data_IF_092068048017
#
_entry.id   IF_092068048017
#
_cell.length_a   1.000
_cell.length_b   1.000
_cell.length_c   1.000
_cell.angle_alpha   90.00
_cell.angle_beta   90.00
_cell.angle_gamma   90.00
#
_symmetry.space_group_name_H-M   'P 1'
#
loop_
_entity.id
_entity.type
_entity.pdbx_description
1 polymer ?
#
# COMPACT_ATOMS: atom_id res chain seq x y z
N UNK A 1 31.82 -17.04 40.34
CA UNK A 1 32.03 -15.68 40.21
C UNK A 1 32.97 -15.01 39.13
N UNK A 2 32.32 -13.35 38.83
CA UNK A 2 30.94 -12.60 38.48
C UNK A 2 29.92 -13.05 37.39
N UNK A 3 28.94 -12.51 37.82
CA UNK A 3 27.65 -12.41 37.30
C UNK A 3 27.95 -10.60 36.58
N UNK A 4 27.26 -10.52 35.67
CA UNK A 4 27.37 -9.33 34.56
C UNK A 4 25.98 -9.40 34.12
N UNK A 5 24.75 -8.59 34.96
CA UNK A 5 23.56 -8.64 34.36
C UNK A 5 23.37 -7.13 33.40
N UNK A 6 23.37 -7.57 32.08
CA UNK A 6 23.06 -6.29 31.33
C UNK A 6 21.15 -6.37 31.14
N UNK A 7 20.57 -5.97 31.79
CA UNK A 7 18.98 -5.24 31.30
C UNK A 7 18.64 -4.53 32.05
N UNK A 8 17.89 -3.82 31.20
CA UNK A 8 17.47 -2.31 31.24
C UNK A 8 18.13 -0.75 30.92
N UNK A 9 17.90 -0.44 30.01
CA UNK A 9 17.12 0.94 29.77
C UNK A 9 16.38 0.96 28.63
N UNK A 10 15.40 1.01 27.95
CA UNK A 10 14.45 1.63 26.79
C UNK A 10 13.81 2.44 28.10
N UNK A 11 13.38 3.55 27.20
CA UNK A 11 12.59 4.36 28.04
C UNK A 11 11.51 4.42 27.54
N UNK A 12 10.93 4.08 28.83
CA UNK A 12 9.41 4.32 28.43
C UNK A 12 8.42 5.19 28.08
N UNK A 13 8.42 4.82 26.31
CA UNK A 13 7.21 5.98 25.56
C UNK A 13 6.20 6.12 26.44
N UNK A 14 5.47 6.67 27.08
CA UNK A 14 4.43 6.75 27.43
C UNK A 14 3.29 7.46 26.33
N UNK A 15 2.56 6.65 26.02
CA UNK A 15 1.58 6.77 24.77
C UNK A 15 0.48 7.86 25.52
N UNK A 16 0.95 8.80 25.30
CA UNK A 16 -0.68 9.93 25.93
C UNK A 16 -1.66 9.85 25.57
N UNK A 17 -2.58 8.88 25.89
CA UNK A 17 -4.25 8.61 25.34
C UNK A 17 -4.84 10.43 25.10
N UNK A 18 -5.04 10.23 23.45
CA UNK A 18 -5.12 11.41 23.29
C UNK A 18 -7.09 11.29 23.33
N UNK A 19 -7.24 11.56 24.16
CA UNK A 19 -9.07 11.41 24.51
C UNK A 19 -9.32 12.74 25.37
N UNK A 20 -9.24 13.81 24.45
CA UNK A 20 -9.81 15.06 25.17
C UNK A 20 -9.27 16.39 24.57
N UNK A 21 -10.14 16.02 23.43
CA UNK A 21 -10.14 17.76 22.67
C UNK A 21 -11.24 18.41 22.67
N UNK A 22 -11.03 19.27 23.51
CA UNK A 22 -12.35 20.25 24.31
C UNK A 22 -12.64 21.07 22.57
N UNK A 23 -13.99 20.24 21.89
CA UNK A 23 -14.51 21.02 21.19
C UNK A 23 -14.94 22.30 21.07
N UNK A 24 -14.52 23.55 21.50
CA UNK A 24 -14.94 24.45 21.12
C UNK A 24 -12.77 25.51 21.01
N UNK A 25 -12.03 24.93 20.10
CA UNK A 25 -11.14 25.70 19.33
C UNK A 25 -11.70 26.87 18.75
N UNK A 26 -11.75 27.63 20.05
CA UNK A 26 -12.02 29.91 19.18
C UNK A 26 -10.81 29.80 18.37
N UNK A 27 -11.39 30.67 17.70
CA UNK A 27 -10.12 30.49 16.34
C UNK A 27 -9.63 31.61 17.16
N UNK A 28 -8.28 31.21 17.39
CA UNK A 28 -6.93 31.49 18.36
C UNK A 28 -6.56 32.89 17.68
N UNK A 29 -7.01 33.90 17.35
CA UNK A 29 -6.34 34.77 17.20
C UNK A 29 -7.71 35.76 16.04
N UNK A 30 -7.47 37.45 15.83
CA UNK A 30 -7.79 38.18 15.65
C UNK A 30 -7.40 38.12 13.68
N UNK A 31 -9.01 37.43 12.78
CA UNK A 31 -9.07 37.80 11.54
C UNK A 31 -9.33 39.16 10.80
N UNK A 32 -8.43 39.24 9.56
CA UNK A 32 -8.46 40.48 8.35
C UNK A 32 -9.81 40.07 7.77
N UNK A 33 -10.63 40.76 7.56
CA UNK A 33 -11.95 40.65 6.78
C UNK A 33 -11.64 41.43 5.73
N UNK A 34 -11.86 41.77 4.75
CA UNK A 34 -11.70 42.76 3.34
C UNK A 34 -13.50 42.80 3.38
N UNK A 35 -13.98 43.52 3.68
CA UNK A 35 -15.37 44.45 3.10
C UNK A 35 -15.53 44.69 1.76
N UNK A 36 -16.02 44.48 0.79
CA UNK A 36 -16.35 45.19 -0.72
C UNK A 36 -17.63 45.55 -0.15
N UNK A 37 -18.05 46.62 -0.49
CA UNK A 37 -19.45 47.37 -0.21
C UNK A 37 -19.30 48.71 -0.67
N UNK A 38 -19.79 49.08 -1.25
CA UNK A 38 -20.50 50.74 -1.59
C UNK A 38 -21.03 51.48 -0.70
N UNK A 39 -21.92 50.88 0.13
CA UNK A 39 -23.07 52.21 1.58
C UNK A 39 -21.57 52.34 2.74
N UNK A 40 -20.48 53.37 2.74
CA UNK A 40 -19.86 53.89 3.38
C UNK A 40 -20.58 53.59 5.36
N UNK A 41 -22.02 53.73 4.76
CA UNK A 41 -22.09 53.74 6.19
C UNK A 41 -22.84 52.98 7.20
N UNK A 42 -23.08 51.53 6.15
CA UNK A 42 -22.92 49.80 6.67
C UNK A 42 -21.88 49.30 6.62
N UNK A 43 -20.37 49.95 5.77
CA UNK A 43 -19.34 49.30 5.93
C UNK A 43 -19.05 49.65 7.58
N UNK A 44 -19.08 51.00 7.89
CA UNK A 44 -19.03 51.43 9.35
C UNK A 44 -19.38 50.52 10.92
N UNK A 45 -20.70 50.35 10.19
CA UNK A 45 -21.70 49.48 10.90
C UNK A 45 -20.68 47.88 11.45
N UNK A 46 -20.22 47.47 10.19
CA UNK A 46 -20.17 46.35 10.43
C UNK A 46 -18.96 45.91 10.60
N UNK A 47 -17.89 47.40 10.48
CA UNK A 47 -16.52 47.52 11.08
C UNK A 47 -16.79 47.70 12.53
N UNK A 48 -17.55 48.52 13.51
CA UNK A 48 -17.69 48.50 14.66
C UNK A 48 -18.01 47.05 15.62
N UNK A 49 -18.99 45.79 14.62
CA UNK A 49 -19.17 44.48 15.21
C UNK A 49 -18.38 44.00 14.99
N UNK A 50 -17.18 43.96 13.99
CA UNK A 50 -15.84 43.06 13.74
C UNK A 50 -14.59 43.52 15.08
N UNK A 51 -14.92 44.84 15.00
CA UNK A 51 -13.76 45.32 16.18
C UNK A 51 -14.36 44.38 17.85
N UNK A 52 -15.66 44.61 17.69
CA UNK A 52 -16.42 43.80 19.37
C UNK A 52 -16.01 42.23 18.82
N UNK A 53 -15.94 41.53 18.44
CA UNK A 53 -15.36 40.51 18.12
C UNK A 53 -13.96 40.31 18.37
N UNK A 54 -12.97 41.43 18.29
CA UNK A 54 -11.83 41.07 18.08
C UNK A 54 -10.65 41.27 16.40
N UNK A 55 -11.82 41.22 15.75
CA UNK A 55 -11.65 41.33 14.43
C UNK A 55 -11.31 42.67 13.54
N UNK A 56 -10.41 42.82 12.66
CA UNK A 56 -10.11 43.78 11.96
C UNK A 56 -10.38 43.80 10.48
N UNK A 57 -10.90 44.72 10.28
CA UNK A 57 -11.49 45.04 8.65
C UNK A 57 -10.72 45.88 7.57
N UNK A 58 -10.40 45.59 6.56
CA UNK A 58 -10.04 46.31 5.19
C UNK A 58 -11.44 46.63 4.93
N UNK A 59 -11.51 48.05 3.98
CA UNK A 59 -13.14 48.59 3.62
C UNK A 59 -12.45 48.86 2.05
N UNK A 60 -13.07 48.34 0.91
CA UNK A 60 -12.75 49.21 -0.39
C UNK A 60 -14.36 49.30 -1.22
N UNK A 61 -14.93 50.00 -2.36
CA UNK A 61 -15.34 50.55 -2.11
C UNK A 61 -16.38 49.59 -3.51
N UNK A 62 -14.77 49.43 -4.50
CA UNK A 62 -15.13 49.03 -5.82
C UNK A 62 -14.27 47.05 -5.92
N UNK A 63 -14.83 46.30 -7.18
CA UNK A 63 -13.93 45.25 -7.49
C UNK A 63 -12.29 45.36 -7.62
N UNK A 64 -12.21 46.34 -8.12
CA UNK A 64 -11.02 46.28 -8.81
C UNK A 64 -9.64 46.55 -7.51
N UNK A 65 -9.78 47.71 -7.20
CA UNK A 65 -9.31 47.72 -5.68
C UNK A 65 -9.48 46.64 -4.66
N UNK A 66 -10.71 45.54 -4.88
CA UNK A 66 -10.79 44.29 -3.75
C UNK A 66 -9.57 43.22 -4.65
N UNK A 67 -9.81 42.86 -5.81
CA UNK A 67 -8.37 42.29 -6.34
C UNK A 67 -7.40 42.76 -6.18
N UNK A 68 -7.16 44.24 -6.33
CA UNK A 68 -5.75 43.98 -6.11
C UNK A 68 -5.58 43.98 -4.39
N UNK A 69 -6.26 44.20 -3.69
CA UNK A 69 -5.74 43.78 -1.84
C UNK A 69 -6.18 42.38 -1.89
N UNK A 70 -6.30 41.57 -2.44
CA UNK A 70 -6.32 40.04 -2.15
C UNK A 70 -4.98 39.35 -3.09
N UNK A 71 -4.63 40.28 -3.97
CA UNK A 71 -3.73 39.43 -4.55
C UNK A 71 -2.24 40.14 -3.38
N UNK A 72 -2.29 41.18 -2.82
CA UNK A 72 -1.15 41.94 -1.94
C UNK A 72 -0.98 40.76 -0.86
N UNK A 73 -1.80 40.00 -0.77
CA UNK A 73 -1.96 39.83 0.75
C UNK A 73 -2.70 39.60 1.81
N UNK A 74 -2.77 38.85 2.68
CA UNK A 74 -2.75 39.36 4.54
C UNK A 74 -4.52 39.53 4.83
N UNK A 75 -5.37 38.89 3.63
CA UNK A 75 -6.51 38.72 3.88
C UNK A 75 -7.07 37.52 4.46
N UNK A 76 -7.61 37.33 5.72
CA UNK A 76 -8.41 35.80 5.93
C UNK A 76 -9.39 35.41 5.21
N UNK A 77 -10.40 36.50 5.00
CA UNK A 77 -11.56 36.16 4.31
C UNK A 77 -12.30 37.32 3.63
N UNK A 78 -13.28 37.11 2.63
CA UNK A 78 -13.98 38.66 2.06
C UNK A 78 -14.93 38.31 2.29
N UNK A 79 -15.81 39.51 2.77
CA UNK A 79 -17.02 39.76 2.63
C UNK A 79 -17.50 40.51 1.54
N UNK A 80 -18.48 39.97 0.64
CA UNK A 80 -18.95 40.98 -0.60
C UNK A 80 -19.96 40.67 -1.45
N UNK A 81 -20.39 42.00 -1.49
CA UNK A 81 -21.98 42.90 -1.47
C UNK A 81 -22.08 42.08 -2.87
N UNK A 82 -23.31 42.22 -3.15
CA UNK A 82 -24.04 41.86 -4.37
C UNK A 82 -23.82 43.27 -5.40
N UNK A 83 -24.28 44.68 -4.32
CA UNK A 83 -24.07 45.23 -5.33
C UNK A 83 -22.72 46.08 -5.30
N UNK A 84 -22.05 46.18 -6.47
CA UNK A 84 -21.45 47.37 -6.15
C UNK A 84 -21.22 48.33 -7.20
N UNK A 85 -20.45 49.53 -7.33
CA UNK A 85 -20.44 50.66 -8.06
C UNK A 85 -20.12 50.01 -9.60
N UNK A 86 -21.35 50.33 -10.52
CA UNK A 86 -20.93 49.95 -11.94
C UNK A 86 -20.78 48.31 -12.37
N UNK A 87 -20.65 47.81 -11.17
CA UNK A 87 -20.67 45.45 -11.62
C UNK A 87 -21.62 45.10 -10.33
N UNK A 88 -21.83 43.60 -10.46
CA UNK A 88 -22.20 42.87 -9.73
C UNK A 88 -21.02 42.34 -8.93
N UNK A 89 -21.43 42.07 -7.48
CA UNK A 89 -20.29 41.46 -6.85
C UNK A 89 -20.54 39.67 -7.64
N UNK A 90 -21.39 39.15 -8.27
CA UNK A 90 -21.80 37.84 -8.90
C UNK A 90 -19.84 38.10 -10.26
N UNK A 91 -19.95 39.35 -10.69
CA UNK A 91 -19.25 40.24 -11.91
C UNK A 91 -17.24 39.61 -11.34
N UNK A 92 -17.62 39.98 -10.01
CA UNK A 92 -16.40 40.15 -9.45
C UNK A 92 -16.21 39.12 -8.95
N UNK A 93 -17.05 37.81 -8.42
CA UNK A 93 -16.62 36.30 -8.06
C UNK A 93 -16.06 35.85 -9.64
N UNK A 94 -16.48 35.77 -10.66
CA UNK A 94 -15.79 35.24 -11.89
C UNK A 94 -14.56 35.15 -12.14
N UNK A 95 -13.31 36.81 -11.98
CA UNK A 95 -12.93 37.65 -11.84
C UNK A 95 -11.90 37.29 -10.90
N UNK A 96 -11.83 37.04 -9.67
CA UNK A 96 -11.38 36.29 -8.43
C UNK A 96 -10.71 35.23 -8.08
N UNK A 97 -11.04 33.86 -9.24
CA UNK A 97 -10.21 33.12 -9.82
C UNK A 97 -10.86 31.30 -8.62
N UNK A 98 -10.43 30.09 -9.07
CA UNK A 98 -11.10 29.64 -8.25
C UNK A 98 -10.60 28.90 -7.03
N UNK A 99 -11.26 28.74 -6.73
CA UNK A 99 -10.77 27.94 -4.82
C UNK A 99 -10.03 27.56 -4.35
N UNK A 100 -9.40 27.81 -3.13
CA UNK A 100 -8.22 27.20 -3.24
C UNK A 100 -7.35 27.68 -3.20
N UNK A 101 -6.57 28.92 -3.95
CA UNK A 101 -5.93 29.92 -4.27
C UNK A 101 -6.28 31.40 -3.64
N UNK A 102 -7.19 31.97 -3.06
CA UNK A 102 -7.71 32.83 -2.50
C UNK A 102 -8.42 32.57 -1.06
N UNK A 103 -8.38 33.83 -0.52
CA UNK A 103 -9.35 33.48 0.83
C UNK A 103 -10.75 33.31 0.53
N UNK A 104 -11.23 32.70 1.74
CA UNK A 104 -12.65 32.38 0.92
C UNK A 104 -13.73 33.69 1.34
N UNK A 105 -14.49 33.93 0.68
CA UNK A 105 -15.71 34.99 -0.20
C UNK A 105 -16.99 34.07 0.70
N UNK A 106 -17.36 35.52 1.71
CA UNK A 106 -18.60 34.93 2.09
C UNK A 106 -19.43 36.00 1.00
N UNK A 107 -20.90 36.25 0.38
CA UNK A 107 -21.69 36.65 -0.50
C UNK A 107 -22.49 37.31 0.69
N UNK A 108 -23.02 38.68 0.12
CA UNK A 108 -23.77 39.45 1.02
C UNK A 108 -24.85 40.21 -0.34
N UNK A 109 -26.09 40.12 0.17
CA UNK A 109 -27.18 40.18 -0.68
C UNK A 109 -27.95 41.00 0.11
N UNK A 110 -29.10 41.54 -0.56
CA UNK A 110 -30.27 42.92 -0.14
C UNK A 110 -31.61 41.94 -0.04
N UNK A 111 -31.31 40.95 -1.29
CA UNK A 111 -32.29 40.11 -1.95
C UNK A 111 -32.52 38.99 -1.19
N UNK A 112 -33.98 38.73 -0.86
CA UNK A 112 -34.10 37.14 -0.38
C UNK A 112 -34.61 36.28 -1.92
N UNK A 113 -34.33 36.63 -2.54
CA UNK A 113 -34.45 35.45 -4.13
C UNK A 113 -32.90 34.82 -3.59
N UNK A 114 -33.66 33.34 -3.09
CA UNK A 114 -32.63 32.02 -3.26
C UNK A 114 -31.65 31.99 -4.23
N UNK A 115 -32.14 32.55 -5.71
CA UNK A 115 -31.65 31.87 -6.63
C UNK A 115 -30.11 32.85 -6.83
N UNK A 116 -30.54 33.63 -6.51
CA UNK A 116 -28.82 35.02 -6.25
C UNK A 116 -27.76 33.88 -5.40
N UNK A 117 -28.70 33.66 -4.15
CA UNK A 117 -27.37 33.00 -3.16
C UNK A 117 -27.34 31.53 -3.84
N UNK A 118 -27.91 31.19 -4.71
CA UNK A 118 -27.46 29.69 -5.38
C UNK A 118 -26.46 30.40 -6.78
N UNK A 119 -26.75 30.97 -6.99
CA UNK A 119 -25.99 31.60 -8.42
C UNK A 119 -24.37 31.86 -7.54
N UNK A 120 -24.57 32.49 -6.69
CA UNK A 120 -22.94 32.49 -6.01
C UNK A 120 -22.21 32.30 -5.48
N UNK A 121 -23.02 30.64 -4.98
CA UNK A 121 -22.45 29.73 -4.52
C UNK A 121 -21.67 28.43 -5.92
N UNK A 122 -22.73 28.74 -6.78
CA UNK A 122 -21.97 27.89 -7.70
C UNK A 122 -20.79 28.58 -8.69
N UNK A 123 -20.76 30.55 -8.70
CA UNK A 123 -19.90 31.20 -9.16
C UNK A 123 -18.22 30.80 -8.24
N UNK A 124 -18.80 30.77 -7.27
CA UNK A 124 -17.46 30.32 -6.12
C UNK A 124 -17.52 30.71 -4.52
N UNK A 125 -18.63 31.72 -4.35
CA UNK A 125 -18.85 31.85 -3.19
C UNK A 125 -18.48 30.96 -1.82
N UNK A 126 -18.05 30.61 -1.12
CA UNK A 126 -17.87 29.97 -0.28
C UNK A 126 -18.88 29.81 1.08
N UNK A 127 -20.30 30.89 1.37
CA UNK A 127 -21.01 31.00 2.00
C UNK A 127 -21.85 31.89 1.20
N UNK A 128 -23.15 32.26 2.16
CA UNK A 128 -23.93 33.25 1.40
C UNK A 128 -24.42 34.07 3.02
N UNK A 129 -25.37 35.03 3.14
CA UNK A 129 -25.32 36.02 3.89
C UNK A 129 -26.72 37.10 3.39
N UNK A 130 -27.45 37.05 3.74
CA UNK A 130 -28.53 38.19 3.52
C UNK A 130 -28.72 39.32 4.55
N UNK A 131 -28.80 40.81 3.85
CA UNK A 131 -28.93 41.99 4.55
C UNK A 131 -30.39 41.55 5.38
N UNK A 132 -30.39 41.96 6.43
CA UNK A 132 -31.89 42.00 7.33
C UNK A 132 -32.07 43.07 8.00
N UNK A 133 -33.18 43.88 8.24
CA UNK A 133 -32.94 45.30 8.72
C UNK A 133 -33.39 44.95 10.32
N UNK A 134 -33.33 43.76 10.69
CA UNK A 134 -33.75 43.38 12.19
C UNK A 134 -32.65 43.49 13.01
N UNK A 135 -31.72 44.01 12.23
CA UNK A 135 -29.67 43.58 13.35
C UNK A 135 -29.23 42.64 13.51
N UNK A 136 -29.94 41.08 13.24
CA UNK A 136 -29.18 39.98 13.61
C UNK A 136 -28.47 39.68 12.40
N UNK A 137 -28.25 40.86 11.43
CA UNK A 137 -27.53 40.45 10.06
C UNK A 137 -25.87 40.50 10.47
N UNK A 138 -25.40 41.83 11.21
CA UNK A 138 -24.31 41.53 11.60
C UNK A 138 -23.54 40.21 12.83
N UNK A 139 -24.45 40.01 13.59
CA UNK A 139 -23.80 38.48 14.39
C UNK A 139 -24.38 37.73 12.97
N UNK A 140 -25.09 37.03 11.87
CA UNK A 140 -24.95 36.24 10.96
C UNK A 140 -23.88 36.36 10.38
N UNK A 141 -23.66 37.64 9.77
CA UNK A 141 -22.12 37.98 9.05
C UNK A 141 -20.89 37.29 9.03
N UNK A 142 -20.50 37.97 10.77
CA UNK A 142 -19.75 37.04 11.75
C UNK A 142 -20.01 35.72 11.76
N UNK A 143 -20.78 35.19 12.01
CA UNK A 143 -20.42 33.65 12.06
C UNK A 143 -20.81 33.07 10.65
N UNK A 144 -20.89 33.60 9.77
CA UNK A 144 -20.62 32.97 8.51
C UNK A 144 -18.94 33.34 7.89
N UNK A 145 -18.46 34.26 8.13
CA UNK A 145 -17.05 34.83 7.87
C UNK A 145 -16.20 33.63 8.28
N UNK A 146 -16.07 33.20 10.06
CA UNK A 146 -15.76 32.52 10.92
C UNK A 146 -15.81 30.91 10.46
N UNK A 147 -17.01 30.68 10.16
CA UNK A 147 -17.62 29.31 9.61
C UNK A 147 -16.83 29.17 8.16
N UNK A 148 -16.41 30.33 7.12
CA UNK A 148 -15.84 30.25 5.98
C UNK A 148 -14.81 29.68 6.28
N UNK A 149 -14.05 30.76 6.95
CA UNK A 149 -12.50 30.57 7.34
C UNK A 149 -12.03 29.24 7.62
N UNK A 150 -12.87 28.62 8.65
CA UNK A 150 -12.36 27.90 9.62
C UNK A 150 -12.58 26.20 8.67
N UNK A 151 -13.54 26.26 7.81
CA UNK A 151 -13.58 25.31 6.56
C UNK A 151 -12.34 25.45 5.62
N UNK A 152 -11.93 26.58 5.31
CA UNK A 152 -11.20 26.61 4.40
C UNK A 152 -9.73 26.10 4.77
N UNK A 153 -9.58 26.24 6.07
CA UNK A 153 -8.45 26.14 7.32
C UNK A 153 -8.49 24.23 7.30
N UNK A 154 -9.69 23.64 7.44
CA UNK A 154 -9.51 22.68 7.58
C UNK A 154 -9.56 21.50 6.11
N UNK A 155 -9.96 22.31 5.26
CA UNK A 155 -9.42 21.30 3.63
C UNK A 155 -8.32 21.85 3.75
N UNK A 156 -7.85 22.89 3.88
CA UNK A 156 -6.28 23.24 3.16
C UNK A 156 -5.23 21.91 4.45
N UNK A 157 -5.46 22.07 5.90
CA UNK A 157 -4.75 20.75 6.48
C UNK A 157 -4.95 19.48 5.92
N UNK A 158 -6.23 19.53 5.99
CA UNK A 158 -6.46 17.75 5.07
C UNK A 158 -5.52 17.36 4.16
N UNK A 159 -5.76 18.17 2.85
CA UNK A 159 -5.42 17.95 1.30
C UNK A 159 -3.57 18.12 1.89
N UNK A 160 -3.09 18.98 2.92
CA UNK A 160 -1.41 18.86 3.06
C UNK A 160 -0.94 17.69 4.23
N UNK A 161 -1.94 17.52 4.95
CA UNK A 161 -2.23 15.53 5.78
C UNK A 161 -1.61 14.79 4.76
N UNK A 162 -2.94 14.79 3.71
CA UNK A 162 -2.87 13.57 2.58
C UNK A 162 -1.84 13.36 1.39
N UNK A 163 -1.47 14.65 1.43
CA UNK A 163 0.18 14.65 0.53
C UNK A 163 1.11 14.09 1.49
N UNK A 164 1.02 14.76 2.70
CA UNK A 164 2.07 13.89 3.27
C UNK A 164 2.46 12.74 3.56
N UNK A 165 1.14 11.71 3.46
CA UNK A 165 1.27 10.43 3.52
C UNK A 165 1.67 9.64 2.48
N UNK A 166 1.08 10.72 1.23
CA UNK A 166 1.50 10.28 0.09
C UNK A 166 3.24 10.16 0.06
N UNK A 167 3.70 11.11 0.17
CA UNK A 167 5.18 11.23 -0.03
C UNK A 167 5.60 10.06 0.92
N UNK A 168 5.41 9.86 2.19
CA UNK A 168 5.73 9.20 3.14
C UNK A 168 6.09 8.02 2.94
N UNK A 169 4.64 7.26 2.11
CA UNK A 169 4.37 5.96 1.41
C UNK A 169 5.39 5.86 0.24
N UNK A 170 5.51 6.53 -0.60
CA UNK A 170 6.56 6.65 -1.83
C UNK A 170 7.83 6.65 -1.61
N UNK A 171 8.50 7.29 -0.30
CA UNK A 171 9.48 7.07 0.01
C UNK A 171 10.05 5.26 0.70
N UNK A 172 8.92 5.03 1.40
CA UNK A 172 8.73 3.39 1.83
C UNK A 172 8.70 2.51 0.76
N UNK A 173 8.12 3.25 -0.15
CA UNK A 173 7.81 1.93 -1.23
C UNK A 173 9.16 1.76 -1.74
N UNK A 174 9.94 3.67 -2.53
CA UNK A 174 11.35 2.94 -3.10
C UNK A 174 12.31 2.38 -2.07
N UNK A 175 12.60 3.09 -0.80
CA UNK A 175 13.82 1.89 0.45
C UNK A 175 13.12 0.40 0.62
N UNK A 176 11.94 -0.05 0.19
CA UNK A 176 11.96 -1.27 -0.09
C UNK A 176 12.51 -2.00 -0.95
N UNK A 177 12.32 -1.16 -2.30
CA UNK A 177 12.51 -1.42 -3.31
C UNK A 177 13.91 -1.76 -3.55
N UNK A 178 15.38 -1.08 -2.88
CA UNK A 178 16.43 -0.59 -2.66
C UNK A 178 16.98 -1.34 -2.05
N UNK A 179 16.39 -1.91 -0.95
CA UNK A 179 16.59 -2.80 0.17
C UNK A 179 16.80 -4.15 -0.49
N UNK A 180 15.22 -5.01 -0.94
CA UNK A 180 15.74 -5.80 -2.12
C UNK A 180 16.49 -6.12 -3.17
N UNK A 181 17.05 -5.04 -3.43
CA UNK A 181 18.06 -5.08 -4.50
C UNK A 181 19.08 -5.48 -3.94
N UNK A 182 19.59 -5.05 -2.63
CA UNK A 182 20.56 -5.06 -2.10
C UNK A 182 20.96 -6.82 -1.78
N UNK A 183 19.72 -6.80 -0.77
CA UNK A 183 19.64 -8.73 -1.23
C UNK A 183 19.87 -9.43 -2.18
N UNK A 184 19.07 -9.18 -3.37
CA UNK A 184 19.43 -9.92 -4.23
C UNK A 184 20.85 -9.82 -5.16
N UNK A 185 21.57 -8.74 -4.86
CA UNK A 185 22.80 -8.75 -4.98
C UNK A 185 24.28 -9.62 -3.52
N UNK A 186 23.48 -9.41 -2.64
CA UNK A 186 24.99 -9.91 -1.84
C UNK A 186 24.22 -11.23 -1.87
N UNK A 187 22.99 -11.80 -2.23
CA UNK A 187 22.72 -13.81 -2.10
C UNK A 187 23.50 -13.96 -3.76
N UNK A 188 23.43 -12.65 -4.70
CA UNK A 188 24.57 -13.58 -6.02
C UNK A 188 26.03 -13.38 -5.77
N UNK A 189 26.27 -12.81 -4.83
CA UNK A 189 27.43 -12.46 -4.75
C UNK A 189 28.02 -13.69 -3.64
N UNK A 190 27.33 -14.18 -2.72
CA UNK A 190 27.43 -15.51 -1.63
C UNK A 190 27.07 -16.34 -2.90
N UNK A 191 26.41 -16.72 -3.82
CA UNK A 191 26.29 -17.70 -4.61
C UNK A 191 27.59 -17.92 -5.96
N UNK A 192 28.25 -17.07 -6.00
CA UNK A 192 29.37 -16.70 -6.88
C UNK A 192 30.62 -17.15 -6.16
N UNK A 193 30.70 -16.62 -4.48
CA UNK A 193 31.82 -17.37 -3.92
C UNK A 193 31.70 -19.01 -3.86
N UNK A 194 30.21 -19.46 -3.14
CA UNK A 194 30.63 -20.81 -2.68
C UNK A 194 30.67 -21.78 -4.43
N UNK A 195 30.33 -21.48 -5.62
CA UNK A 195 31.16 -21.77 -6.82
C UNK A 195 32.03 -21.97 -7.26
N UNK A 196 32.76 -20.81 -6.83
CA UNK A 196 34.39 -20.30 -6.99
C UNK A 196 35.32 -21.22 -5.77
N UNK A 197 34.75 -21.70 -4.48
CA UNK A 197 34.79 -22.80 -3.71
C UNK A 197 35.09 -23.97 -3.95
N UNK A 198 33.31 -24.35 -4.67
CA UNK A 198 33.44 -25.77 -5.01
C UNK A 198 34.23 -25.90 -5.90
N UNK A 199 34.86 -25.24 -7.16
CA UNK A 199 35.47 -25.19 -8.50
C UNK A 199 37.24 -26.21 -7.29
N UNK A 200 37.48 -25.07 -6.41
CA UNK A 200 38.51 -25.86 -5.89
C UNK A 200 39.30 -26.69 -5.20
N UNK A 201 37.76 -27.07 -5.22
CA UNK A 201 37.99 -28.41 -4.27
C UNK A 201 37.77 -29.52 -4.92
N UNK A 202 39.03 -31.13 -4.59
CA UNK A 202 38.76 -32.37 -5.65
C UNK A 202 37.96 -33.27 -4.97
N UNK A 203 37.64 -33.17 -3.59
CA UNK A 203 36.55 -34.05 -3.06
C UNK A 203 35.44 -34.21 -3.40
N UNK A 204 34.82 -34.82 -4.40
CA UNK A 204 33.33 -34.98 -4.59
C UNK A 204 32.29 -34.85 -3.99
N UNK A 205 32.63 -35.64 -2.38
CA UNK A 205 31.66 -34.94 -1.93
C UNK A 205 30.63 -33.72 -1.29
N UNK A 206 32.30 -33.29 -0.92
CA UNK A 206 32.20 -31.47 -1.10
C UNK A 206 32.06 -30.64 -1.95
N UNK A 207 32.11 -31.02 -3.04
CA UNK A 207 31.91 -30.62 -4.03
C UNK A 207 30.33 -30.81 -4.42
N UNK A 208 29.74 -31.72 -3.95
CA UNK A 208 28.42 -32.04 -4.43
C UNK A 208 27.50 -31.42 -3.05
N UNK A 209 28.09 -31.15 -1.99
CA UNK A 209 27.31 -30.04 -1.05
C UNK A 209 27.34 -28.75 -1.10
N UNK A 210 28.79 -28.35 -2.08
CA UNK A 210 28.69 -27.02 -2.45
C UNK A 210 27.65 -26.87 -3.46
N UNK A 211 27.23 -27.55 -4.37
CA UNK A 211 26.61 -27.77 -5.62
C UNK A 211 24.93 -27.90 -5.29
N UNK A 212 24.37 -28.20 -3.87
CA UNK A 212 23.31 -28.31 -3.46
C UNK A 212 23.15 -26.65 -2.59
N UNK A 213 24.30 -26.52 -1.87
CA UNK A 213 23.97 -25.41 -1.16
C UNK A 213 23.63 -24.05 -2.51
N UNK A 214 24.47 -24.03 -3.12
CA UNK A 214 24.50 -23.13 -4.62
C UNK A 214 22.73 -23.02 -5.21
N UNK A 215 22.47 -24.34 -5.20
CA UNK A 215 20.60 -24.25 -6.17
C UNK A 215 19.89 -23.83 -4.70
N UNK A 216 20.09 -24.05 -3.42
CA UNK A 216 19.34 -23.51 -2.83
C UNK A 216 19.55 -22.08 -2.28
N UNK A 217 20.84 -21.37 -2.50
CA UNK A 217 20.81 -19.81 -2.61
C UNK A 217 19.88 -19.32 -4.02
N UNK A 218 20.04 -19.83 -5.27
CA UNK A 218 20.27 -19.64 -6.34
C UNK A 218 18.17 -19.62 -6.17
N UNK A 219 17.68 -20.43 -5.22
CA UNK A 219 15.94 -20.88 -5.12
C UNK A 219 15.76 -19.76 -4.41
N UNK A 220 16.53 -19.36 -2.85
CA UNK A 220 15.65 -18.00 -2.24
C UNK A 220 16.40 -17.17 -3.13
N UNK A 221 17.40 -16.76 -3.55
CA UNK A 221 17.50 -15.57 -4.31
C UNK A 221 16.34 -14.66 -5.82
N UNK A 222 16.11 -16.26 -6.51
CA UNK A 222 14.84 -16.77 -7.32
C UNK A 222 13.14 -15.73 -6.52
N UNK A 223 13.54 -16.59 -5.70
CA UNK A 223 12.08 -15.98 -4.94
C UNK A 223 12.08 -15.15 -4.66
N UNK A 224 13.42 -13.76 -3.88
CA UNK A 224 13.36 -12.68 -3.45
C UNK A 224 13.30 -11.74 -4.75
N UNK A 225 13.57 -11.92 -6.07
CA UNK A 225 14.07 -11.63 -6.80
C UNK A 225 12.51 -11.43 -7.42
N UNK A 226 11.37 -11.99 -7.36
CA UNK A 226 9.93 -11.75 -8.05
C UNK A 226 8.90 -11.22 -6.67
N UNK A 227 9.19 -11.86 -5.42
CA UNK A 227 8.12 -11.33 -4.75
C UNK A 227 8.02 -9.53 -4.27
N UNK A 228 9.32 -8.82 -5.09
CA UNK A 228 9.41 -7.28 -4.33
C UNK A 228 9.10 -6.60 -6.17
N UNK A 229 9.29 -7.38 -6.99
CA UNK A 229 8.74 -6.79 -8.94
C UNK A 229 7.50 -6.43 -8.64
N UNK A 230 6.66 -7.58 -8.49
CA UNK A 230 5.02 -7.20 -8.47
C UNK A 230 4.07 -5.83 -7.93
N UNK A 231 4.49 -5.04 -6.90
CA UNK A 231 4.19 -4.57 -6.24
C UNK A 231 3.38 -4.45 -4.95
N UNK A 232 3.35 -5.96 -4.71
CA UNK A 232 1.99 -6.24 -3.70
C UNK A 232 3.31 -6.94 -2.52
N UNK A 233 3.42 -6.41 -1.73
CA UNK A 233 4.86 -6.53 -0.55
C UNK A 233 4.47 -7.54 0.22
N UNK A 234 2.85 -8.04 0.72
CA UNK A 234 2.35 -8.53 1.81
C UNK A 234 1.93 -10.15 1.01
N UNK A 235 1.63 -10.37 -0.07
CA UNK A 235 0.60 -11.37 -0.56
C UNK A 235 1.58 -11.57 -1.84
N UNK A 236 1.72 -13.13 -1.59
CA UNK A 236 1.97 -13.86 -3.07
C UNK A 236 0.77 -14.76 -3.34
N UNK A 237 0.66 -15.07 -4.85
CA UNK A 237 0.52 -15.83 -5.36
C UNK A 237 1.10 -17.00 -5.57
N UNK A 238 0.32 -18.19 -5.10
CA UNK A 238 1.15 -19.73 -5.15
C UNK A 238 0.83 -20.38 -6.27
N UNK A 239 -0.21 -20.36 -6.79
CA UNK A 239 -0.16 -20.45 -8.30
C UNK A 239 0.91 -19.86 -9.51
N UNK A 240 0.74 -19.17 -9.76
CA UNK A 240 2.02 -17.51 -10.20
C UNK A 240 3.66 -18.14 -9.61
N UNK A 241 3.43 -18.37 -8.60
CA UNK A 241 5.22 -18.29 -8.07
C UNK A 241 5.53 -19.40 -7.93
N UNK A 242 5.12 -20.83 -7.87
CA UNK A 242 5.62 -22.06 -7.58
C UNK A 242 5.48 -22.66 -9.14
N UNK A 243 4.67 -22.52 -9.75
CA UNK A 243 4.68 -22.59 -11.36
C UNK A 243 6.09 -22.41 -11.99
N UNK A 244 5.91 -20.93 -11.99
CA UNK A 244 7.76 -19.86 -12.35
C UNK A 244 9.20 -21.09 -12.02
N UNK A 245 9.30 -21.04 -10.53
CA UNK A 245 10.02 -21.72 -9.97
C UNK A 245 10.14 -23.14 -10.22
N UNK A 246 9.12 -23.99 -10.62
CA UNK A 246 8.94 -25.50 -10.85
C UNK A 246 9.95 -25.49 -12.56
N UNK A 247 9.22 -24.82 -12.90
CA UNK A 247 9.92 -24.30 -14.49
C UNK A 247 11.39 -24.13 -14.76
N UNK A 248 11.79 -23.31 -13.85
CA UNK A 248 12.88 -22.64 -13.84
C UNK A 248 13.98 -24.18 -12.99
N UNK A 249 13.34 -24.76 -12.37
CA UNK A 249 14.15 -26.22 -11.63
C UNK A 249 14.64 -27.11 -12.70
N UNK A 250 12.96 -27.15 -13.35
CA UNK A 250 12.74 -28.19 -14.76
C UNK A 250 14.27 -27.45 -15.71
N UNK A 251 14.34 -27.05 -15.97
CA UNK A 251 15.27 -26.17 -17.04
C UNK A 251 16.76 -26.27 -16.50
N UNK A 252 17.15 -26.10 -15.15
CA UNK A 252 18.23 -26.39 -14.50
C UNK A 252 18.89 -27.68 -13.74
N UNK A 253 17.50 -28.77 -13.93
CA UNK A 253 17.94 -30.07 -14.04
C UNK A 253 17.89 -30.81 -15.49
N UNK A 254 17.92 -29.92 -16.02
CA UNK A 254 18.07 -31.03 -17.39
C UNK A 254 19.10 -31.93 -17.82
N UNK A 255 20.22 -31.22 -17.12
CA UNK A 255 21.61 -31.67 -16.97
C UNK A 255 22.16 -33.12 -16.33
N UNK A 256 21.70 -32.99 -15.09
CA UNK A 256 21.44 -33.99 -14.34
C UNK A 256 20.51 -34.85 -14.99
N UNK A 257 19.40 -35.12 -15.19
CA UNK A 257 18.70 -36.66 -15.70
C UNK A 257 17.68 -35.41 -16.75
N UNK A 258 17.89 -35.48 -18.07
CA UNK A 258 17.73 -35.70 -19.32
C UNK A 258 16.42 -36.01 -19.67
N UNK A 259 15.85 -37.30 -19.14
CA UNK A 259 15.06 -38.56 -19.27
C UNK A 259 13.90 -38.08 -18.23
N UNK A 260 14.11 -36.94 -17.10
CA UNK A 260 12.86 -36.45 -16.50
C UNK A 260 12.24 -35.45 -16.58
N UNK A 261 11.18 -35.23 -16.73
CA UNK A 261 10.56 -34.26 -16.91
C UNK A 261 9.28 -33.74 -15.72
N UNK A 262 9.30 -32.54 -15.62
CA UNK A 262 8.13 -31.84 -14.68
C UNK A 262 6.83 -31.92 -15.07
N UNK A 263 5.68 -32.21 -14.19
CA UNK A 263 4.20 -31.91 -14.31
C UNK A 263 3.68 -31.00 -13.27
N UNK A 264 3.16 -29.98 -13.76
CA UNK A 264 2.60 -29.16 -12.55
C UNK A 264 0.92 -29.15 -12.93
N UNK A 265 -0.08 -29.32 -11.85
CA UNK A 265 -1.46 -28.49 -12.00
C UNK A 265 -1.34 -27.76 -10.54
N UNK A 266 -1.38 -26.59 -10.30
CA UNK A 266 -1.69 -25.63 -9.30
C UNK A 266 -2.83 -24.79 -9.03
N UNK A 267 -3.64 -25.25 -7.89
CA UNK A 267 -4.47 -24.11 -7.95
C UNK A 267 -4.41 -22.75 -6.62
N UNK A 268 -5.47 -21.80 -7.37
CA UNK A 268 -5.15 -20.16 -6.93
C UNK A 268 -5.04 -20.57 -5.38
N UNK A 269 -4.04 -19.86 -4.97
CA UNK A 269 -4.13 -19.54 -3.56
C UNK A 269 -3.31 -18.08 -3.11
N UNK A 270 -3.13 -17.64 -2.35
CA UNK A 270 -1.95 -16.52 -1.52
C UNK A 270 -1.72 -17.15 -0.13
N UNK A 271 -0.32 -16.50 0.00
CA UNK A 271 0.30 -16.52 1.29
C UNK A 271 1.39 -15.63 1.67
N UNK A 272 1.67 -15.24 2.78
CA UNK A 272 2.30 -14.19 3.01
C UNK A 272 3.80 -14.10 2.32
N UNK A 273 5.10 -12.98 2.12
CA UNK A 273 6.20 -13.41 1.45
C UNK A 273 7.09 -14.10 2.21
N UNK A 274 6.76 -14.32 3.55
CA UNK A 274 8.21 -15.06 5.13
C UNK A 274 7.69 -15.92 4.18
N UNK A 275 6.53 -16.80 4.35
CA UNK A 275 5.93 -18.24 4.01
C UNK A 275 6.49 -18.64 2.81
N UNK A 276 6.01 -17.79 1.40
CA UNK A 276 6.62 -18.10 0.38
C UNK A 276 7.58 -18.80 0.15
N UNK A 277 9.00 -18.12 0.61
CA UNK A 277 9.96 -18.43 0.56
C UNK A 277 10.66 -19.55 1.43
N UNK A 278 9.48 -20.17 2.59
CA UNK A 278 9.72 -21.23 2.99
C UNK A 278 9.14 -22.16 1.90
N UNK A 279 8.06 -21.99 1.65
CA UNK A 279 7.41 -23.10 0.38
C UNK A 279 8.50 -23.39 -0.66
N UNK A 280 8.97 -22.13 -0.58
CA UNK A 280 9.34 -22.45 -2.45
C UNK A 280 10.95 -23.51 -2.09
N UNK A 281 11.35 -22.87 -0.91
CA UNK A 281 12.88 -23.78 -0.45
C UNK A 281 11.97 -25.14 -0.06
N UNK A 282 11.16 -25.49 0.53
CA UNK A 282 10.35 -26.48 0.45
C UNK A 282 10.25 -27.64 -0.52
N UNK A 283 9.93 -26.80 -1.86
CA UNK A 283 9.52 -27.41 -2.92
C UNK A 283 10.63 -27.89 -3.80
N UNK A 284 11.71 -26.73 -3.65
CA UNK A 284 13.32 -27.15 -4.66
C UNK A 284 13.78 -28.27 -3.79
N UNK A 285 13.77 -28.33 -2.72
CA UNK A 285 14.78 -29.42 -2.09
C UNK A 285 13.97 -30.75 -2.63
N UNK A 286 12.11 -30.80 -2.74
CA UNK A 286 11.37 -31.94 -2.91
C UNK A 286 11.76 -32.04 -4.38
N UNK A 287 11.92 -31.44 -5.05
CA UNK A 287 12.11 -31.80 -6.85
C UNK A 287 13.26 -31.67 -6.93
N UNK A 288 14.70 -31.01 -6.62
CA UNK A 288 15.90 -31.31 -6.54
C UNK A 288 16.14 -33.00 -6.20
N UNK A 289 15.30 -33.46 -4.96
CA UNK A 289 15.49 -34.83 -4.79
C UNK A 289 15.05 -35.93 -5.65
N UNK A 290 13.84 -35.48 -6.28
CA UNK A 290 13.15 -36.53 -7.27
C UNK A 290 14.27 -36.87 -7.97
N UNK A 291 14.40 -35.24 -8.83
CA UNK A 291 15.29 -35.26 -10.06
C UNK A 291 16.91 -36.40 -10.09
N UNK A 292 17.08 -36.24 -8.55
CA UNK A 292 18.49 -37.12 -8.18
C UNK A 292 18.42 -38.49 -7.88
N UNK A 293 17.82 -38.66 -6.50
CA UNK A 293 17.71 -39.87 -6.17
C UNK A 293 16.20 -40.83 -6.95
N UNK A 294 15.05 -40.41 -7.37
CA UNK A 294 13.86 -41.23 -8.12
C UNK A 294 14.43 -42.28 -8.92
N UNK A 295 14.97 -41.76 -10.20
CA UNK A 295 15.01 -42.45 -11.26
C UNK A 295 16.80 -42.62 -11.34
N UNK A 296 17.32 -43.89 -10.46
CA UNK A 296 18.74 -44.40 -10.82
C UNK A 296 18.81 -44.61 -12.26
N UNK A 297 20.06 -44.67 -12.82
CA UNK A 297 20.84 -45.40 -14.23
C UNK A 297 19.93 -44.30 -15.37
N UNK A 298 19.39 -43.17 -14.90
CA UNK A 298 18.96 -42.59 -15.91
C UNK A 298 17.60 -42.92 -16.76
N UNK A 299 16.93 -43.86 -15.84
CA UNK A 299 15.60 -44.67 -16.37
C UNK A 299 14.30 -43.50 -16.78
N UNK A 300 14.78 -42.22 -16.29
CA UNK A 300 13.44 -41.04 -16.59
C UNK A 300 12.35 -40.91 -15.93
N UNK A 301 11.65 -40.31 -15.79
CA UNK A 301 10.18 -40.59 -15.30
C UNK A 301 9.78 -38.78 -14.83
N UNK A 302 8.24 -38.63 -14.70
CA UNK A 302 7.66 -37.33 -14.07
C UNK A 302 7.87 -37.22 -12.71
N UNK A 303 8.14 -36.03 -12.41
CA UNK A 303 7.91 -35.47 -11.09
C UNK A 303 6.70 -34.33 -11.24
N UNK A 304 5.95 -35.12 -10.66
CA UNK A 304 4.62 -33.84 -10.30
C UNK A 304 4.43 -33.03 -9.15
N UNK A 305 4.15 -31.72 -9.47
CA UNK A 305 3.78 -30.82 -8.10
C UNK A 305 2.43 -30.48 -8.35
N UNK A 306 1.48 -30.66 -7.39
CA UNK A 306 0.35 -30.11 -7.77
C UNK A 306 -0.27 -29.80 -5.89
N UNK A 307 -1.34 -28.57 -6.23
CA UNK A 307 -1.64 -28.48 -5.32
C UNK A 307 -3.42 -28.16 -4.84
N UNK A 308 -3.69 -28.44 -3.91
CA UNK A 308 -5.46 -28.40 -3.80
C UNK A 308 -5.36 -27.63 -2.70
N UNK A 309 -6.79 -26.82 -2.97
CA UNK A 309 -7.37 -25.99 -1.42
C UNK A 309 -8.56 -27.25 -0.33
N UNK A 310 -8.10 -27.83 0.53
CA UNK A 310 -9.10 -28.58 1.15
C UNK A 310 -9.88 -28.03 1.84
N UNK A 311 -11.00 -28.71 2.38
CA UNK A 311 -12.53 -28.41 2.64
C UNK A 311 -12.53 -27.50 4.11
N UNK A 312 -11.23 -27.55 4.97
CA UNK A 312 -10.98 -26.67 5.70
C UNK A 312 -10.57 -25.45 5.69
N UNK A 313 -10.29 -24.90 4.25
CA UNK A 313 -9.53 -23.62 3.35
C UNK A 313 -7.97 -23.89 3.66
N UNK A 314 -7.50 -25.09 4.40
CA UNK A 314 -5.83 -25.26 4.13
C UNK A 314 -5.39 -25.40 2.69
N UNK A 315 -4.51 -24.95 2.55
CA UNK A 315 -3.16 -25.42 0.98
C UNK A 315 -2.90 -26.58 1.32
N UNK A 316 -2.75 -27.74 0.51
CA UNK A 316 -2.16 -29.00 0.42
C UNK A 316 -1.67 -28.85 -0.86
N UNK A 317 0.03 -28.75 -0.76
CA UNK A 317 0.93 -29.11 -1.91
C UNK A 317 1.69 -30.35 -2.19
N UNK A 318 1.86 -30.85 -2.76
CA UNK A 318 2.35 -32.51 -3.25
C UNK A 318 3.10 -32.37 -4.06
N UNK A 319 4.62 -32.68 -4.01
CA UNK A 319 5.66 -33.43 -4.54
C UNK A 319 5.62 -34.67 -4.70
N UNK A 320 5.69 -35.55 -5.76
CA UNK A 320 5.10 -36.94 -6.44
C UNK A 320 6.43 -37.29 -7.61
N UNK A 321 6.69 -38.69 -7.55
CA UNK A 321 7.54 -39.15 -8.48
C UNK A 321 7.18 -40.70 -8.93
N UNK A 322 7.88 -41.35 -9.62
CA UNK A 322 7.03 -42.96 -9.63
C UNK A 322 8.14 -43.37 -9.54
N UNK A 323 9.62 -43.49 -9.32
CA UNK A 323 10.93 -43.93 -9.26
C UNK A 323 10.53 -44.86 -8.24
N UNK A 324 12.06 -45.24 -7.84
CA UNK A 324 11.98 -45.91 -6.50
C UNK A 324 11.46 -45.86 -5.46
N UNK A 325 11.13 -44.75 -4.65
CA UNK A 325 10.80 -44.60 -3.55
C UNK A 325 11.49 -44.63 -2.52
N UNK A 326 11.41 -43.19 -0.93
CA UNK A 326 11.43 -43.73 0.07
C UNK A 326 10.17 -43.59 0.61
N UNK A 327 10.42 -43.83 2.04
CA UNK A 327 9.07 -43.36 2.82
C UNK A 327 9.19 -42.52 4.04
N UNK A 328 10.13 -41.87 3.96
CA UNK A 328 10.89 -40.91 5.08
C UNK A 328 11.14 -41.39 6.52
N UNK A 329 11.60 -42.74 6.39
CA UNK A 329 12.25 -43.63 7.21
C UNK A 329 13.18 -44.64 6.61
N UNK A 330 14.41 -44.54 7.45
CA UNK A 330 15.20 -45.08 7.02
C UNK A 330 16.77 -44.35 6.62
N UNK A 331 18.17 -44.65 6.44
CA UNK A 331 19.25 -43.67 5.99
C UNK A 331 18.81 -42.92 4.87
N UNK A 332 19.59 -41.25 5.16
CA UNK A 332 18.93 -41.00 4.07
C UNK A 332 19.72 -40.90 2.36
N UNK A 333 19.85 -41.42 1.52
CA UNK A 333 20.93 -41.31 0.38
C UNK A 333 21.12 -39.74 0.11
N UNK A 334 22.61 -39.37 0.79
CA UNK A 334 22.69 -37.94 0.84
C UNK A 334 23.43 -37.48 2.14
N UNK A 335 23.66 -35.67 2.08
CA UNK A 335 24.19 -35.58 3.42
C UNK A 335 23.41 -35.04 4.25
N UNK A 336 22.04 -35.53 4.88
CA UNK A 336 20.77 -35.84 5.24
C UNK A 336 20.48 -34.60 5.95
N UNK A 337 21.16 -33.18 5.23
CA UNK A 337 21.13 -31.98 5.16
C UNK A 337 19.86 -31.34 5.07
N UNK A 338 19.19 -31.67 3.89
CA UNK A 338 17.91 -31.64 2.73
C UNK A 338 16.79 -32.14 3.98
N UNK A 339 16.85 -32.99 4.70
CA UNK A 339 15.74 -33.32 5.59
C UNK A 339 15.48 -32.29 6.81
N UNK A 340 16.59 -31.71 7.37
CA UNK A 340 17.09 -30.46 8.24
C UNK A 340 16.18 -29.73 7.99
N UNK A 341 17.03 -29.24 6.69
CA UNK A 341 16.30 -28.02 6.03
C UNK A 341 14.80 -27.89 5.85
N UNK A 342 13.94 -29.09 5.30
CA UNK A 342 12.66 -29.01 5.26
C UNK A 342 11.91 -29.34 6.60
N UNK A 343 12.34 -29.64 7.55
CA UNK A 343 12.02 -29.44 9.22
C UNK A 343 11.84 -28.02 9.49
N UNK A 344 13.23 -27.89 9.02
CA UNK A 344 13.20 -26.26 9.15
C UNK A 344 12.15 -25.12 8.44
N UNK A 345 12.41 -25.27 7.48
CA UNK A 345 11.46 -24.35 7.01
C UNK A 345 9.52 -24.90 7.30
N UNK A 346 9.43 -26.29 7.38
CA UNK A 346 7.98 -26.36 7.64
C UNK A 346 8.07 -25.87 9.07
N UNK A 347 8.26 -25.60 10.36
CA UNK A 347 8.40 -24.73 11.13
C UNK A 347 7.95 -23.41 10.77
N UNK A 348 8.50 -22.62 10.10
CA UNK A 348 8.83 -21.44 9.26
C UNK A 348 7.28 -21.13 8.55
N UNK A 349 6.79 -22.11 8.31
CA UNK A 349 5.53 -22.31 7.39
C UNK A 349 4.41 -21.92 8.34
N UNK A 350 4.70 -22.69 9.35
CA UNK A 350 3.57 -23.64 10.27
C UNK A 350 2.75 -24.73 9.74
N UNK A 351 3.58 -25.68 8.84
CA UNK A 351 2.90 -26.40 7.72
C UNK A 351 3.36 -28.14 8.16
N UNK A 352 2.57 -29.13 8.27
CA UNK A 352 2.78 -30.41 8.59
C UNK A 352 3.32 -30.88 7.08
N UNK A 353 4.61 -31.77 6.91
CA UNK A 353 5.40 -32.06 5.68
C UNK A 353 4.81 -33.73 6.24
N UNK A 354 3.87 -34.58 5.39
CA UNK A 354 3.63 -35.90 5.42
C UNK A 354 3.86 -36.44 4.26
N UNK A 355 4.91 -37.79 4.16
CA UNK A 355 5.29 -39.04 3.53
C UNK A 355 4.08 -39.87 3.43
N UNK A 356 3.83 -39.55 2.16
CA UNK A 356 1.99 -40.72 2.19
C UNK A 356 2.35 -42.17 1.26
N UNK A 357 2.12 -43.18 1.96
CA UNK A 357 2.69 -44.36 1.34
C UNK A 357 2.37 -44.77 -0.34
N UNK A 358 3.23 -44.79 -0.97
CA UNK A 358 2.43 -45.14 -2.67
C UNK A 358 2.76 -47.03 -2.40
N UNK A 359 2.50 -47.37 -3.71
CA UNK A 359 2.88 -48.86 -4.19
C UNK A 359 4.31 -48.49 -5.33
N UNK A 360 4.63 -47.37 -5.40
CA UNK A 360 6.22 -46.95 -6.33
C UNK A 360 6.04 -45.04 -5.96
N UNK A 361 7.48 -45.05 -6.27
CA UNK A 361 7.69 -43.70 -5.95
C UNK A 361 7.64 -42.55 -4.71
N UNK A 362 7.62 -42.05 -4.52
CA UNK A 362 7.57 -40.90 -2.88
C UNK A 362 6.36 -40.02 -3.55
N UNK A 363 5.51 -40.13 -2.57
CA UNK A 363 4.69 -38.71 -2.23
C UNK A 363 5.08 -38.14 -0.94
N UNK A 364 5.49 -36.32 -1.01
CA UNK A 364 5.19 -35.51 0.08
C UNK A 364 4.81 -34.44 0.39
N UNK A 365 3.69 -34.58 0.77
CA UNK A 365 2.30 -33.50 1.13
C UNK A 365 3.31 -32.39 1.90
N UNK A 366 2.80 -31.14 1.73
CA UNK A 366 3.07 -29.82 2.30
C UNK A 366 1.56 -29.44 2.62
N UNK A 367 1.21 -29.44 3.56
CA UNK A 367 0.08 -29.07 4.67
C UNK A 367 0.22 -27.53 5.11
N UNK A 368 -0.31 -26.38 4.89
CA UNK A 368 -0.15 -25.62 6.07
C UNK A 368 -2.11 -24.95 5.45
N UNK A 369 -2.03 -23.93 6.97
CA UNK A 369 -3.92 -23.36 6.88
C UNK A 369 -3.21 -22.04 5.69
N UNK A 370 -4.44 -21.50 5.45
CA UNK A 370 -4.60 -20.16 4.74
C UNK A 370 -3.96 -19.44 5.28
N UNK A 371 -3.13 -18.30 4.83
CA UNK A 371 -3.10 -16.87 5.10
C UNK A 371 -4.71 -16.03 5.49
N UNK A 372 -4.86 -15.17 6.38
CA UNK A 372 -5.61 -14.58 6.19
C UNK A 372 -6.13 -13.68 5.24
N UNK A 373 -7.48 -14.53 4.94
CA UNK A 373 -7.47 -13.64 3.77
C UNK A 373 -8.41 -12.28 4.24
N UNK A 374 -7.92 -11.23 3.47
CA UNK A 374 -8.56 -9.79 3.38
C UNK A 374 -8.80 -9.53 2.07
N UNK A 375 -10.26 -9.83 2.34
CA UNK A 375 -11.78 -9.98 1.33
C UNK A 375 -11.44 -10.11 -0.43
N UNK A 376 -11.44 -11.08 -0.63
CA UNK A 376 -12.17 -11.60 -2.21
C UNK A 376 -12.57 -10.06 -2.72
N UNK A 377 -12.40 -9.04 -3.41
CA UNK A 377 -13.31 -8.95 -4.27
C UNK A 377 -13.47 -10.00 -5.27
N UNK A 378 -14.83 -10.24 -5.88
CA UNK A 378 -14.71 -10.69 -6.54
C UNK A 378 -14.38 -10.40 -8.01
N UNK A 379 -13.85 -11.22 -9.02
CA UNK A 379 -13.08 -10.52 -10.46
C UNK A 379 -14.58 -10.65 -10.68
N UNK A 380 -15.21 -9.36 -11.61
CA UNK A 380 -16.14 -9.91 -12.17
C UNK A 380 -15.82 -10.44 -13.37
N UNK A 381 -16.38 -11.20 -14.12
CA UNK A 381 -16.18 -11.73 -15.85
C UNK A 381 -16.43 -10.66 -16.61
N UNK A 382 -15.29 -10.60 -17.36
CA UNK A 382 -15.47 -9.39 -18.66
C UNK A 382 -16.69 -10.30 -19.37
N UNK A 383 -17.84 -9.51 -19.73
CA UNK A 383 -18.67 -9.85 -20.19
C UNK A 383 -18.13 -9.28 -21.86
N UNK A 384 -17.93 -10.35 -22.67
CA UNK A 384 -17.38 -10.22 -23.98
C UNK A 384 -19.14 -9.44 -24.55
N UNK A 385 -18.83 -8.26 -25.13
CA UNK A 385 -19.84 -7.44 -26.03
C UNK A 385 -19.49 -7.67 -27.24
N UNK A 386 -19.85 -8.91 -27.80
CA UNK A 386 -19.87 -9.44 -29.15
C UNK A 386 -20.99 -8.65 -30.16
N UNK A 387 -20.20 -7.35 -30.57
CA UNK A 387 -21.36 -7.00 -31.51
C UNK A 387 -21.94 -7.46 -32.91
N UNK A 388 -23.31 -7.36 -32.92
CA UNK A 388 -23.78 -8.23 -34.19
C UNK A 388 -24.66 -7.24 -34.21
N UNK A 389 -23.97 -6.32 -35.67
CA UNK A 389 -24.83 -5.66 -36.66
C UNK A 389 -25.47 -6.53 -37.27
N UNK A 390 -26.84 -5.73 -37.84
CA UNK A 390 -27.41 -5.92 -39.09
C UNK A 390 -28.96 -5.68 -39.05
N UNK A 391 -28.98 -4.89 -39.45
CA UNK A 391 -30.81 -4.37 -39.46
C UNK A 391 -31.18 -2.80 -39.35
#
# INVERSE_FOLDING_TARGET
MPSASWVSSWPSCKFRRQTDLPFSAELSGPIVVLYVEDDEALATLVRKALKRRGHTMAHVDNSVDALARIAEGGIDVVALDHTLQGETGLDMLDRVGPRGGRPPIVYVTGSMDARLAVEALKRGADDYVIKDLSGEFYDLLIAALEQALERARLKRLRADSERAVREARDRAEALLAEVNHRVANSLALVSSMVRMQASLIRDEAAQHALQETQNRIAAVSGVHRRLYTSGRVDLVDIDDYLGHLVQELGASMRGVNAATWIETSLAPGSVKTDKAVALGVMVSELVTNAFKYAYPEQTGGPVRVYSKVLPDGAHRIVVEDDGVGWDGAGPATGTGLGAKILKAMARTLDAQLIYEPMARGTRVAIVFAPGERMGTKARTPHADVDADAEG
#
